data_IF_128710795161
#
_entry.id   IF_128710795161
#
_cell.length_a   1.000
_cell.length_b   1.000
_cell.length_c   1.000
_cell.angle_alpha   90.00
_cell.angle_beta   90.00
_cell.angle_gamma   90.00
#
_symmetry.space_group_name_H-M   'P 1'
#
loop_
_entity.id
_entity.type
_entity.pdbx_description
1 polymer ?
#
# COMPACT_ATOMS: atom_id res chain seq x y z
N UNK A 1 -27.94 -9.14 -2.94
CA UNK A 1 -27.22 -7.52 -2.29
C UNK A 1 -27.70 -7.00 -3.21
N UNK A 2 -28.75 -5.85 -2.22
CA UNK A 2 -29.78 -5.16 -3.31
C UNK A 2 -29.12 -3.73 -4.04
N UNK A 3 -29.58 -3.73 -5.23
CA UNK A 3 -29.06 -2.42 -6.07
C UNK A 3 -28.71 -1.29 -5.92
N UNK A 4 -29.55 -0.51 -4.95
CA UNK A 4 -29.13 0.42 -3.94
C UNK A 4 -27.90 0.36 -3.24
N UNK A 5 -28.11 -1.04 -2.58
CA UNK A 5 -26.41 -0.88 -1.49
C UNK A 5 -25.52 -0.97 -2.13
N UNK A 6 -25.18 -1.71 -3.50
CA UNK A 6 -24.34 -1.48 -4.27
C UNK A 6 -24.11 -0.16 -4.94
N UNK A 7 -24.85 0.22 -5.34
CA UNK A 7 -24.73 1.67 -5.86
C UNK A 7 -24.33 3.02 -5.01
N UNK A 8 -24.44 2.48 -3.67
CA UNK A 8 -23.81 3.44 -2.51
C UNK A 8 -22.54 3.44 -2.04
N UNK A 9 -22.21 1.87 -2.76
CA UNK A 9 -20.35 1.60 -2.48
C UNK A 9 -19.72 2.30 -3.36
N UNK A 10 -20.64 2.39 -4.68
CA UNK A 10 -19.63 2.61 -6.23
C UNK A 10 -19.82 4.19 -5.81
N UNK A 11 -20.52 5.22 -5.28
CA UNK A 11 -20.62 6.11 -5.56
C UNK A 11 -19.58 6.91 -3.81
N UNK A 12 -19.56 6.13 -2.98
CA UNK A 12 -18.74 6.03 -2.12
C UNK A 12 -17.47 6.04 -2.27
N UNK A 13 -16.75 4.84 -3.42
CA UNK A 13 -15.80 4.93 -3.74
C UNK A 13 -15.07 5.79 -4.70
N UNK A 14 -16.20 6.26 -5.75
CA UNK A 14 -15.75 7.30 -6.81
C UNK A 14 -15.77 8.57 -5.92
N UNK A 15 -16.16 8.90 -4.90
CA UNK A 15 -16.39 10.08 -3.80
C UNK A 15 -14.66 9.99 -3.51
N UNK A 16 -14.19 8.79 -3.05
CA UNK A 16 -12.72 8.42 -2.34
C UNK A 16 -11.71 8.98 -3.29
N UNK A 17 -11.81 8.41 -4.65
CA UNK A 17 -10.83 8.27 -5.67
C UNK A 17 -11.17 9.71 -5.72
N UNK A 18 -11.98 10.59 -6.19
CA UNK A 18 -12.19 11.87 -6.55
C UNK A 18 -11.70 12.97 -5.61
N UNK A 19 -11.57 12.39 -4.33
CA UNK A 19 -10.77 13.36 -3.07
C UNK A 19 -9.53 13.35 -3.41
N UNK A 20 -9.11 11.83 -3.93
CA UNK A 20 -7.88 11.55 -3.70
C UNK A 20 -7.05 12.13 -4.52
N UNK A 21 -7.42 11.92 -5.99
CA UNK A 21 -7.29 12.84 -7.35
C UNK A 21 -7.13 13.71 -7.04
N UNK A 22 -8.30 14.62 -6.68
CA UNK A 22 -8.04 16.63 -6.21
C UNK A 22 -7.15 16.67 -5.54
N UNK A 23 -6.65 15.98 -4.38
CA UNK A 23 -6.24 16.38 -3.31
C UNK A 23 -4.44 15.81 -3.99
N UNK A 24 -4.30 15.17 -5.25
CA UNK A 24 -3.13 14.72 -5.41
C UNK A 24 -2.57 16.11 -6.45
N UNK A 25 -3.67 16.65 -7.13
CA UNK A 25 -3.55 17.79 -8.43
C UNK A 25 -3.28 18.92 -7.52
N UNK A 26 -3.71 19.14 -5.95
CA UNK A 26 -3.86 20.29 -5.60
C UNK A 26 -2.27 20.60 -4.70
N UNK A 27 -1.70 19.51 -4.45
CA UNK A 27 -0.69 19.07 -3.63
C UNK A 27 0.47 20.11 -4.09
N UNK A 28 1.44 21.01 -3.55
CA UNK A 28 2.82 21.26 -4.40
C UNK A 28 3.18 19.90 -4.57
N UNK A 29 4.18 20.09 -5.69
CA UNK A 29 5.05 18.93 -5.60
C UNK A 29 6.23 18.86 -4.37
N UNK A 30 6.66 17.96 -3.72
CA UNK A 30 7.58 18.18 -2.69
C UNK A 30 8.48 17.87 -3.47
N UNK A 31 9.71 18.69 -3.11
CA UNK A 31 10.98 18.54 -3.73
C UNK A 31 11.47 17.04 -3.32
N UNK A 32 12.07 16.52 -4.43
CA UNK A 32 12.66 15.37 -4.69
C UNK A 32 13.37 15.12 -4.27
N UNK A 33 13.14 14.51 -2.53
CA UNK A 33 13.90 14.30 -1.61
C UNK A 33 14.21 12.91 -1.97
N UNK A 34 15.85 12.72 -1.80
CA UNK A 34 16.26 10.85 -2.43
C UNK A 34 15.71 10.01 -1.29
N UNK A 35 14.59 9.56 -1.47
CA UNK A 35 14.11 8.84 -0.62
C UNK A 35 15.05 7.34 -0.78
N UNK A 36 15.82 7.28 0.13
CA UNK A 36 16.49 6.17 -0.04
C UNK A 36 16.13 4.65 -0.12
N UNK A 37 15.07 4.38 0.42
CA UNK A 37 14.32 3.14 0.78
C UNK A 37 13.55 2.99 -0.48
N UNK A 38 13.01 4.07 -1.37
CA UNK A 38 12.09 3.71 -2.52
C UNK A 38 13.46 3.58 -3.46
N UNK A 39 14.29 3.98 -4.15
CA UNK A 39 15.76 3.89 -4.64
C UNK A 39 15.92 2.32 -4.45
N UNK A 40 16.50 1.93 -3.20
CA UNK A 40 16.72 0.53 -2.73
C UNK A 40 15.54 -0.58 -3.54
N UNK A 41 14.16 -0.15 -3.32
CA UNK A 41 13.51 -1.21 -3.54
C UNK A 41 13.36 -1.28 -5.22
N UNK A 42 13.60 0.15 -6.07
CA UNK A 42 13.42 0.17 -7.62
C UNK A 42 14.85 -0.63 -7.98
N UNK A 43 15.56 -0.34 -7.54
CA UNK A 43 17.17 -0.93 -7.74
C UNK A 43 16.73 -2.98 -7.82
N UNK A 44 16.60 -3.30 -6.75
CA UNK A 44 15.97 -4.41 -6.33
C UNK A 44 15.10 -5.00 -7.22
N UNK A 45 14.31 -4.05 -7.79
CA UNK A 45 12.98 -4.66 -9.20
C UNK A 45 13.73 -4.69 -10.07
N UNK A 46 14.88 -3.79 -10.45
CA UNK A 46 15.37 -3.75 -11.38
C UNK A 46 16.30 -5.39 -11.97
N UNK A 47 16.71 -5.58 -10.70
CA UNK A 47 17.82 -6.26 -10.60
C UNK A 47 17.11 -8.35 -10.76
N UNK A 48 15.49 -7.76 -10.32
CA UNK A 48 14.95 -9.07 -10.37
C UNK A 48 14.36 -9.26 -11.84
N UNK A 49 13.93 -8.54 -12.57
CA UNK A 49 13.32 -8.17 -13.81
C UNK A 49 14.65 -8.85 -15.08
N UNK A 50 15.91 -8.43 -14.53
CA UNK A 50 17.05 -8.88 -14.68
C UNK A 50 17.67 -10.34 -14.97
N UNK A 51 16.99 -10.93 -13.98
CA UNK A 51 17.20 -12.17 -13.32
C UNK A 51 18.35 -12.78 -12.49
N UNK A 52 19.02 -11.14 -11.68
CA UNK A 52 20.11 -11.16 -10.31
C UNK A 52 19.57 -11.47 -9.41
N UNK A 53 18.43 -11.76 -9.22
CA UNK A 53 17.69 -12.03 -7.91
C UNK A 53 17.49 -10.83 -6.90
N UNK A 54 17.74 -11.09 -5.75
CA UNK A 54 17.15 -10.10 -4.70
C UNK A 54 18.63 -8.99 -4.28
N UNK A 55 18.92 -8.33 -5.09
CA UNK A 55 20.63 -7.54 -4.84
C UNK A 55 20.13 -5.90 -5.35
N UNK A 56 20.93 -5.49 -4.71
CA UNK A 56 20.86 -3.72 -4.59
C UNK A 56 22.28 -3.47 -5.03
N UNK A 57 22.44 -1.75 -5.23
CA UNK A 57 23.16 -1.33 -6.26
C UNK A 57 23.59 -0.02 -5.40
N UNK A 58 22.71 -0.42 -3.78
CA UNK A 58 23.17 1.05 -3.08
C UNK A 58 24.52 0.84 -1.94
N UNK A 59 25.32 1.35 -2.00
CA UNK A 59 26.42 1.67 -0.97
C UNK A 59 26.03 2.19 0.49
N UNK A 60 25.53 1.76 1.29
CA UNK A 60 25.24 2.54 2.81
C UNK A 60 26.60 3.22 2.50
N UNK A 61 26.68 4.02 3.67
CA UNK A 61 27.79 4.48 4.39
C UNK A 61 28.44 3.33 5.43
N UNK A 62 27.72 2.63 6.08
CA UNK A 62 28.16 1.54 6.86
C UNK A 62 29.15 0.24 6.11
N UNK A 63 28.24 0.09 4.72
CA UNK A 63 29.00 -0.95 3.26
C UNK A 63 30.51 -0.65 3.66
N UNK A 64 30.81 0.60 3.24
CA UNK A 64 32.06 1.09 3.66
C UNK A 64 32.94 0.69 4.60
N UNK A 65 32.77 0.38 5.13
CA UNK A 65 33.23 -0.47 6.96
C UNK A 65 33.66 -1.42 6.35
N UNK A 66 32.69 -2.43 6.15
CA UNK A 66 32.94 -4.02 6.29
C UNK A 66 33.13 -4.05 4.90
N UNK A 67 34.54 -5.36 4.55
CA UNK A 67 35.17 -5.91 3.34
C UNK A 67 34.04 -6.35 2.43
N UNK A 68 33.50 -6.65 2.74
CA UNK A 68 32.12 -7.83 2.11
C UNK A 68 31.40 -7.14 1.85
N UNK A 69 30.93 -5.96 1.77
CA UNK A 69 29.95 -5.03 1.63
C UNK A 69 30.36 -3.73 0.77
N UNK A 70 31.54 -3.85 0.43
CA UNK A 70 32.04 -2.99 -0.66
C UNK A 70 32.20 -3.41 -1.99
N UNK A 71 31.62 -4.42 -2.66
CA UNK A 71 31.29 -5.04 -3.78
C UNK A 71 30.39 -4.81 -4.07
N UNK A 72 29.30 -4.24 -5.61
CA UNK A 72 27.88 -4.31 -5.93
C UNK A 72 27.92 -5.73 -7.02
N UNK A 73 26.73 -6.14 -7.05
CA UNK A 73 25.54 -5.78 -6.19
C UNK A 73 25.25 -6.32 -4.73
N UNK A 74 24.64 -5.91 -3.81
CA UNK A 74 24.84 -6.40 -2.57
C UNK A 74 23.45 -7.27 -2.20
N UNK A 75 23.38 -7.92 -1.91
CA UNK A 75 22.13 -8.95 -1.30
C UNK A 75 21.53 -8.12 -0.81
N UNK A 76 20.14 -8.31 -1.01
CA UNK A 76 18.86 -7.60 -0.15
C UNK A 76 18.90 -8.45 1.53
N UNK A 77 19.44 -8.71 2.36
CA UNK A 77 19.28 -9.48 3.49
C UNK A 77 18.24 -8.70 4.76
N UNK A 78 17.61 -7.63 4.30
CA UNK A 78 17.40 -6.82 5.84
C UNK A 78 16.04 -6.48 5.66
N UNK A 79 15.56 -6.79 4.04
CA UNK A 79 13.92 -6.26 3.68
C UNK A 79 13.33 -7.54 3.41
N UNK A 80 12.20 -7.84 4.00
CA UNK A 80 10.92 -8.62 3.12
C UNK A 80 10.96 -8.33 1.61
N UNK A 81 10.76 -9.28 0.89
CA UNK A 81 10.70 -9.42 -0.78
C UNK A 81 9.43 -8.74 -1.59
N UNK A 82 8.28 -8.49 -0.76
CA UNK A 82 7.20 -8.31 -1.46
C UNK A 82 6.83 -7.23 -2.23
N UNK A 83 7.41 -5.90 -1.51
CA UNK A 83 7.54 -4.74 -1.99
C UNK A 83 8.37 -4.68 -3.15
N UNK A 84 9.66 -4.97 -3.18
CA UNK A 84 10.29 -4.98 -4.49
C UNK A 84 9.69 -5.74 -5.56
N UNK A 85 9.35 -6.85 -5.22
CA UNK A 85 8.63 -7.64 -6.20
C UNK A 85 7.44 -6.77 -6.71
N UNK A 86 6.42 -5.99 -5.97
CA UNK A 86 5.75 -5.11 -6.38
C UNK A 86 6.36 -4.08 -6.77
N UNK A 87 7.59 -3.81 -7.00
CA UNK A 87 8.09 -2.30 -7.96
C UNK A 87 8.57 -2.89 -9.06
N UNK A 88 8.55 -4.31 -9.59
CA UNK A 88 8.99 -4.15 -11.11
C UNK A 88 7.74 -4.04 -12.03
N UNK A 89 6.67 -3.85 -11.51
CA UNK A 89 5.46 -3.76 -12.63
C UNK A 89 5.81 -1.94 -12.88
N UNK A 90 6.32 -0.94 -11.50
CA UNK A 90 6.61 0.82 -12.41
C UNK A 90 8.01 0.24 -13.35
N UNK A 91 9.21 -0.51 -12.90
CA UNK A 91 10.32 -0.52 -13.16
C UNK A 91 10.59 -1.40 -14.96
N UNK A 92 9.29 -2.22 -15.46
CA UNK A 92 9.03 -2.84 -16.49
C UNK A 92 8.52 -1.89 -17.77
N UNK A 93 7.20 -1.48 -16.70
CA UNK A 93 6.63 -0.07 -17.51
C UNK A 93 7.64 1.28 -17.89
N UNK A 94 8.33 1.26 -16.93
CA UNK A 94 9.36 2.94 -17.20
C UNK A 94 10.09 2.46 -18.13
N UNK A 95 10.65 1.20 -18.88
CA UNK A 95 11.58 1.06 -19.93
C UNK A 95 13.11 1.73 -19.63
N UNK A 96 13.39 1.42 -18.27
CA UNK A 96 14.70 1.71 -17.71
C UNK A 96 14.93 3.38 -17.83
N UNK A 97 14.00 4.02 -18.01
CA UNK A 97 13.77 5.36 -17.48
C UNK A 97 13.47 5.80 -15.30
N UNK A 98 14.93 6.20 -15.07
CA UNK A 98 14.14 6.50 -13.77
C UNK A 98 13.34 7.09 -13.31
N UNK A 99 13.28 8.48 -13.55
CA UNK A 99 12.66 9.26 -13.41
C UNK A 99 10.98 8.66 -13.72
N UNK A 100 10.73 8.25 -14.23
CA UNK A 100 8.98 7.31 -14.67
C UNK A 100 9.22 6.21 -13.57
N UNK A 101 10.13 5.66 -13.78
CA UNK A 101 9.80 4.06 -12.58
C UNK A 101 9.33 4.61 -11.46
N UNK A 102 10.01 6.27 -10.86
CA UNK A 102 9.74 6.74 -9.49
C UNK A 102 8.36 6.97 -9.51
N UNK A 103 7.84 8.01 -10.83
CA UNK A 103 6.45 8.63 -10.86
C UNK A 103 5.43 7.41 -11.04
N UNK A 104 5.82 5.96 -11.52
CA UNK A 104 4.69 4.88 -11.37
C UNK A 104 4.91 4.34 -9.88
N UNK A 105 6.11 4.46 -9.29
CA UNK A 105 5.66 3.90 -7.87
C UNK A 105 4.88 4.57 -6.93
N UNK A 106 4.79 6.59 -7.23
CA UNK A 106 4.41 7.02 -6.64
C UNK A 106 2.70 6.94 -7.26
N UNK A 107 2.25 6.65 -8.24
CA UNK A 107 0.93 6.15 -8.58
C UNK A 107 0.49 5.25 -8.34
N UNK A 108 1.48 4.07 -7.80
CA UNK A 108 1.40 2.53 -7.40
C UNK A 108 0.56 2.80 -5.83
N UNK A 109 1.55 3.80 -4.99
CA UNK A 109 1.59 4.11 -3.38
C UNK A 109 0.45 4.55 -3.46
N UNK A 110 0.04 5.28 -4.13
CA UNK A 110 -1.14 6.55 -4.31
C UNK A 110 -3.00 5.54 -4.73
N UNK A 111 -2.47 4.37 -5.43
CA UNK A 111 -3.63 3.48 -5.99
C UNK A 111 -3.64 2.23 -4.83
N UNK A 112 -3.00 2.19 -3.70
CA UNK A 112 -2.98 1.56 -2.53
C UNK A 112 -3.66 2.20 -1.35
N UNK A 113 -3.25 3.23 -1.23
CA UNK A 113 -4.09 4.24 -0.32
C UNK A 113 -5.76 4.41 -0.40
N UNK A 114 -5.64 4.49 -1.61
CA UNK A 114 -7.29 4.89 -2.00
C UNK A 114 -8.10 3.40 -1.62
N UNK A 115 -6.88 2.17 -2.27
CA UNK A 115 -7.77 0.68 -1.86
C UNK A 115 -8.26 0.82 -0.36
N UNK A 116 -7.00 1.50 0.48
CA UNK A 116 -7.16 1.76 2.01
C UNK A 116 -8.57 2.54 2.44
N UNK A 117 -8.09 3.27 2.07
CA UNK A 117 -10.23 4.78 2.23
C UNK A 117 -10.96 3.89 1.57
N UNK A 118 -11.52 3.18 0.39
CA UNK A 118 -12.57 2.66 -0.11
C UNK A 118 -12.40 1.42 0.93
N UNK A 119 -11.87 0.66 1.50
CA UNK A 119 -12.01 -0.57 1.80
C UNK A 119 -12.98 -0.35 3.27
N UNK A 120 -11.95 0.77 4.50
CA UNK A 120 -12.74 1.41 5.20
C UNK A 120 -13.71 1.67 4.89
N UNK A 121 -14.10 2.94 4.16
CA UNK A 121 -15.20 3.77 4.05
C UNK A 121 -16.52 2.40 3.88
N UNK A 122 -16.51 1.49 2.72
CA UNK A 122 -17.18 0.65 2.06
C UNK A 122 -17.30 -0.72 3.30
N UNK A 123 -16.56 -0.65 4.71
CA UNK A 123 -16.29 -1.55 5.64
C UNK A 123 -17.74 -0.49 6.41
N UNK A 124 -17.67 0.58 6.76
CA UNK A 124 -18.22 1.25 7.99
C UNK A 124 -20.10 1.53 7.20
N UNK A 125 -20.31 2.00 5.84
CA UNK A 125 -21.33 1.98 4.99
C UNK A 125 -22.26 0.68 5.27
N UNK A 126 -21.03 -0.54 4.78
CA UNK A 126 -21.78 -2.09 5.25
C UNK A 126 -22.28 -2.62 6.70
N UNK A 127 -21.96 -1.96 7.54
CA UNK A 127 -22.33 -2.14 8.84
C UNK A 127 -23.57 -0.83 9.06
N UNK A 128 -24.17 -0.06 8.26
CA UNK A 128 -24.70 0.82 8.35
C UNK A 128 -24.41 2.33 9.09
N UNK A 129 -22.87 2.21 9.41
CA UNK A 129 -21.93 3.34 10.37
C UNK A 129 -21.55 4.45 8.90
N UNK A 130 -22.80 4.99 7.74
CA UNK A 130 -21.77 5.76 7.30
C UNK A 130 -21.58 7.09 7.81
N UNK A 131 -22.22 7.49 9.26
CA UNK A 131 -21.81 8.43 10.00
C UNK A 131 -19.67 8.70 10.36
N UNK A 132 -19.22 7.32 10.07
CA UNK A 132 -17.94 7.51 10.04
C UNK A 132 -16.90 7.62 9.20
N UNK A 133 -17.57 7.48 7.87
CA UNK A 133 -16.91 7.80 6.81
C UNK A 133 -16.09 8.57 6.59
N UNK A 134 -16.74 9.98 7.11
CA UNK A 134 -15.86 11.32 6.64
C UNK A 134 -15.09 11.42 7.59
N UNK A 135 -15.15 11.23 9.03
CA UNK A 135 -13.78 10.91 9.85
C UNK A 135 -12.79 9.84 9.67
N UNK A 136 -13.06 8.86 8.87
CA UNK A 136 -11.97 7.83 8.43
C UNK A 136 -11.29 8.66 6.81
N UNK A 137 -11.88 9.18 6.17
CA UNK A 137 -11.06 10.14 5.40
C UNK A 137 -10.66 11.08 5.82
N UNK A 138 -10.84 11.83 6.59
CA UNK A 138 -10.52 12.76 7.36
C UNK A 138 -9.11 12.14 8.09
N UNK A 139 -8.87 11.39 8.69
CA UNK A 139 -7.95 10.51 9.16
C UNK A 139 -6.78 9.96 7.59
N UNK A 140 -7.09 9.25 6.85
CA UNK A 140 -6.24 9.27 5.55
C UNK A 140 -5.19 10.60 5.50
N UNK A 141 -6.45 11.53 4.99
CA UNK A 141 -5.71 13.42 4.27
C UNK A 141 -4.58 14.22 5.23
N UNK A 142 -5.04 14.19 6.94
CA UNK A 142 -4.39 14.77 7.29
C UNK A 142 -3.58 13.70 8.34
N UNK A 143 -3.27 12.70 8.17
CA UNK A 143 -2.24 11.76 8.56
C UNK A 143 -0.87 11.85 8.25
N UNK A 144 -0.15 12.76 8.65
CA UNK A 144 1.28 12.66 8.02
C UNK A 144 2.52 11.96 7.46
N UNK A 145 1.86 10.81 8.36
CA UNK A 145 2.42 9.58 8.05
C UNK A 145 1.93 8.63 7.21
N UNK A 146 1.16 9.35 6.07
CA UNK A 146 0.13 8.47 5.36
C UNK A 146 0.65 9.08 3.82
N UNK A 147 0.59 10.46 4.25
CA UNK A 147 1.79 11.30 3.30
C UNK A 147 2.82 11.09 3.13
N UNK A 148 4.05 10.57 4.30
CA UNK A 148 5.13 10.41 4.31
C UNK A 148 5.33 8.76 3.42
N UNK A 149 4.24 7.90 3.44
CA UNK A 149 4.06 6.39 2.94
C UNK A 149 4.01 7.02 1.55
N UNK A 150 3.22 7.89 0.93
CA UNK A 150 2.88 8.05 -0.06
C UNK A 150 4.41 8.86 -1.25
N UNK A 151 4.88 9.54 -0.02
CA UNK A 151 6.02 10.02 -0.89
C UNK A 151 7.34 9.18 -0.93
N UNK A 152 7.05 8.81 0.02
CA UNK A 152 8.59 7.51 0.63
C UNK A 152 8.64 6.15 -0.31
N UNK A 153 7.00 6.11 -0.49
CA UNK A 153 6.72 4.78 -1.19
C UNK A 153 7.11 3.73 -0.25
N UNK A 154 6.13 3.16 0.95
CA UNK A 154 6.54 2.51 2.04
C UNK A 154 6.06 1.01 1.72
N UNK A 155 6.49 0.19 2.29
CA UNK A 155 5.91 -1.02 2.62
C UNK A 155 5.04 -1.26 3.62
N UNK A 156 4.78 -0.32 4.19
CA UNK A 156 3.55 -0.14 5.07
C UNK A 156 2.11 -0.12 4.77
N UNK A 157 2.12 0.48 3.64
CA UNK A 157 0.57 0.50 2.88
C UNK A 157 0.49 -0.88 2.85
N UNK A 158 1.26 -1.35 1.70
CA UNK A 158 0.59 -2.97 1.03
C UNK A 158 0.58 -3.87 2.72
N UNK A 159 1.17 -4.21 3.18
CA UNK A 159 1.12 -4.38 5.02
C UNK A 159 -0.28 -3.82 5.16
N UNK A 160 -0.37 -2.73 5.59
CA UNK A 160 -2.01 -2.15 6.19
C UNK A 160 -2.98 -3.04 5.37
N UNK A 161 -2.93 -2.95 4.15
CA UNK A 161 -4.14 -3.44 3.22
C UNK A 161 -4.02 -5.02 3.43
N UNK A 162 -2.99 -6.13 3.20
CA UNK A 162 -3.36 -7.69 3.88
C UNK A 162 -3.70 -7.30 5.05
N UNK A 163 -3.23 -6.91 6.49
CA UNK A 163 -4.14 -6.99 7.34
C UNK A 163 -5.44 -6.67 7.38
N UNK A 164 -5.82 -5.57 7.07
CA UNK A 164 -6.80 -5.00 6.95
C UNK A 164 -8.18 -6.12 6.10
N UNK A 165 -7.45 -6.16 5.32
CA UNK A 165 -8.30 -7.77 4.82
C UNK A 165 -8.51 -9.13 5.21
N UNK A 166 -7.12 -9.59 6.27
CA UNK A 166 -6.57 -10.70 7.19
C UNK A 166 -7.89 -10.54 8.05
N UNK A 167 -8.00 -9.46 9.03
CA UNK A 167 -8.97 -8.38 9.90
C UNK A 167 -10.39 -8.93 9.32
N UNK A 168 -10.86 -8.35 8.38
CA UNK A 168 -12.20 -8.82 8.03
C UNK A 168 -12.89 -10.26 7.43
N UNK A 169 -11.73 -10.84 7.36
CA UNK A 169 -12.28 -12.70 7.05
C UNK A 169 -12.54 -12.75 7.95
N UNK A 170 -11.07 -12.56 8.79
CA UNK A 170 -11.60 -13.51 10.46
C UNK A 170 -12.61 -13.04 11.38
N UNK A 171 -12.67 -11.60 11.01
CA UNK A 171 -14.45 -11.38 11.68
C UNK A 171 -15.04 -12.08 11.40
N UNK A 172 -15.65 -12.21 9.87
CA UNK A 172 -16.64 -12.86 8.90
C UNK A 172 -17.09 -14.11 9.64
N UNK A 173 -15.71 -15.06 9.56
CA UNK A 173 -16.04 -16.30 10.24
C UNK A 173 -16.11 -16.33 10.86
N UNK A 174 -15.97 -15.81 12.08
CA UNK A 174 -15.93 -16.08 13.88
C UNK A 174 -17.63 -15.43 13.91
N UNK A 175 -17.98 -14.38 13.18
CA UNK A 175 -19.66 -14.18 12.98
C UNK A 175 -20.53 -15.78 12.73
N UNK A 176 -19.71 -15.92 11.48
CA UNK A 176 -20.84 -17.17 10.85
C UNK A 176 -21.03 -18.38 11.89
N UNK A 177 -19.45 -18.70 12.51
CA UNK A 177 -19.22 -19.76 13.49
C UNK A 177 -20.52 -19.36 15.08
N UNK A 178 -20.30 -18.04 15.88
CA UNK A 178 -21.42 -17.82 16.60
C UNK A 178 -23.06 -18.01 16.22
N UNK A 179 -23.26 -18.09 14.42
CA UNK A 179 -24.85 -18.24 13.92
C UNK A 179 -24.65 -19.81 13.85
N UNK A 180 -24.19 -20.54 14.22
CA UNK A 180 -24.48 -22.41 14.06
C UNK A 180 -25.53 -22.67 15.24
N UNK A 181 -26.75 -23.52 14.68
CA UNK A 181 -27.25 -24.02 15.55
C UNK A 181 -26.43 -25.11 16.43
N UNK A 182 -25.57 -25.24 16.73
CA UNK A 182 -24.73 -26.31 17.49
C UNK A 182 -24.29 -25.55 18.57
N UNK A 183 -23.99 -24.08 18.23
CA UNK A 183 -23.59 -23.30 19.03
C UNK A 183 -24.27 -22.32 19.67
N UNK A 184 -25.66 -22.11 19.55
CA UNK A 184 -27.09 -21.81 20.11
C UNK A 184 -27.68 -23.25 21.13
N UNK A 185 -27.19 -23.97 20.84
CA UNK A 185 -27.81 -25.25 21.46
C UNK A 185 -26.81 -25.68 22.73
N UNK A 186 -25.41 -25.20 22.51
CA UNK A 186 -24.43 -25.56 23.50
C UNK A 186 -24.52 -24.11 24.88
N UNK A 187 -25.72 -23.10 24.08
CA UNK A 187 -25.27 -21.89 25.32
C UNK A 187 -27.03 -21.56 26.30
N UNK A 188 -27.96 -22.94 25.51
CA UNK A 188 -29.12 -23.29 25.87
C UNK A 188 -29.14 -24.29 27.06
#
# INVERSE_FOLDING_TARGET
MSHAALTRRLLAAAAALALTFTWLAAREPLPHHAASDLYTHLSVARHLIQGDGFVNDMVYPLSLSFPFAAHVPQPLVHRPPGYPLLMTLPVAFAGGDPARAEAMAGHLSLLFLALIAWCGAAHAVGRGRGDVVLPWLAVLLVNPLLQMTVGWAQVEIPTALLLLWLWTRLRAAAQGSAGTPAARAAAA
#
